data_IF_841088096001
#
_entry.id   IF_841088096001
#
_cell.length_a   1.000
_cell.length_b   1.000
_cell.length_c   1.000
_cell.angle_alpha   90.00
_cell.angle_beta   90.00
_cell.angle_gamma   90.00
#
_symmetry.space_group_name_H-M   'P 1'
#
loop_
_entity.id
_entity.type
_entity.pdbx_description
1 polymer ?
#
# COMPACT_ATOMS: atom_id res chain seq x y z
N UNK A 1 18.62 -1.73 11.26
CA UNK A 1 18.45 -2.93 11.95
C UNK A 1 17.10 -2.90 12.73
N UNK A 2 17.44 -2.03 13.63
CA UNK A 2 16.26 -2.20 14.96
C UNK A 2 14.81 -0.92 14.59
N UNK A 3 15.30 -0.31 13.81
CA UNK A 3 14.91 1.15 13.36
C UNK A 3 13.66 0.26 12.26
N UNK A 4 13.93 -0.60 11.45
CA UNK A 4 13.24 -0.84 10.73
C UNK A 4 12.37 -2.04 11.01
N UNK A 5 12.35 -2.46 11.68
CA UNK A 5 11.71 -3.62 12.74
C UNK A 5 10.62 -2.81 13.56
N UNK A 6 10.76 -1.83 13.83
CA UNK A 6 9.84 -0.78 14.54
C UNK A 6 8.95 -0.16 13.65
N UNK A 7 8.95 0.28 12.43
CA UNK A 7 8.73 0.67 11.58
C UNK A 7 8.03 -0.24 11.07
N UNK A 8 8.41 -1.14 10.59
CA UNK A 8 7.61 -2.29 10.03
C UNK A 8 6.51 -2.83 11.61
N UNK A 9 6.73 -2.67 12.99
CA UNK A 9 5.58 -3.39 13.69
C UNK A 9 4.74 -2.37 13.89
N UNK A 10 4.90 -1.31 13.59
CA UNK A 10 3.90 0.23 13.41
C UNK A 10 3.13 0.20 12.54
N UNK A 11 3.68 -0.23 11.23
CA UNK A 11 3.44 -0.37 9.50
C UNK A 11 2.31 -1.38 9.60
N UNK A 12 2.27 -2.32 10.09
CA UNK A 12 1.64 -3.83 10.09
C UNK A 12 -0.02 -3.72 11.01
N UNK A 13 0.49 -2.50 12.07
CA UNK A 13 -0.46 -2.63 13.40
C UNK A 13 -1.71 -1.75 12.72
N UNK A 14 -1.31 -0.28 11.87
CA UNK A 14 -1.90 0.53 11.47
C UNK A 14 -2.70 0.14 9.88
N UNK A 15 -1.95 -0.78 9.48
CA UNK A 15 -2.91 -1.83 8.03
C UNK A 15 -3.44 -2.77 8.40
N UNK A 16 -3.49 -2.98 9.78
CA UNK A 16 -4.72 -4.47 10.51
C UNK A 16 -5.62 -3.56 10.79
N UNK A 17 -5.45 -2.27 11.62
CA UNK A 17 -6.58 -1.02 11.96
C UNK A 17 -7.84 -0.74 10.43
N UNK A 18 -6.75 -0.54 9.27
CA UNK A 18 -7.19 0.49 8.02
C UNK A 18 -7.89 -1.05 7.32
N UNK A 19 -7.34 -2.62 7.38
CA UNK A 19 -7.92 -3.71 6.77
C UNK A 19 -9.38 -3.53 7.27
N UNK A 20 -9.64 -4.00 8.62
CA UNK A 20 -10.87 -3.82 9.53
C UNK A 20 -11.84 -2.37 9.23
N UNK A 21 -11.12 -1.21 8.89
CA UNK A 21 -12.32 -0.83 8.30
C UNK A 21 -12.99 -1.13 6.98
N UNK A 22 -11.99 -1.41 6.06
CA UNK A 22 -11.93 -1.30 4.61
C UNK A 22 -13.08 -3.08 4.57
N UNK A 23 -12.80 -4.14 5.04
CA UNK A 23 -13.67 -5.01 5.39
C UNK A 23 -14.83 -4.91 5.29
N UNK A 24 -15.29 -4.38 6.43
CA UNK A 24 -16.39 -4.02 6.99
C UNK A 24 -17.45 -2.88 6.58
N UNK A 25 -16.89 -2.07 5.74
CA UNK A 25 -17.45 -1.16 4.72
C UNK A 25 -18.18 -0.96 4.09
N UNK A 26 -19.80 -0.31 3.95
CA UNK A 26 -20.90 -0.51 3.28
C UNK A 26 -20.39 -0.80 1.94
N UNK A 27 -19.97 0.22 1.18
CA UNK A 27 -19.86 0.09 0.24
C UNK A 27 -19.33 -1.28 -0.53
N UNK A 28 -19.53 -2.08 -1.27
CA UNK A 28 -18.57 -3.12 -1.80
C UNK A 28 -17.90 -3.46 -2.60
N UNK A 29 -17.70 -1.76 -3.37
CA UNK A 29 -16.15 -1.52 -3.84
C UNK A 29 -15.04 -1.13 -3.35
N UNK A 30 -15.57 -0.70 -2.05
CA UNK A 30 -14.48 -0.93 -0.68
C UNK A 30 -14.13 -1.91 -0.25
N UNK A 31 -15.06 -3.06 0.45
CA UNK A 31 -14.28 -3.68 0.73
C UNK A 31 -13.83 -4.66 -0.17
N UNK A 32 -13.92 -4.81 -1.72
CA UNK A 32 -13.58 -5.68 -2.45
C UNK A 32 -12.03 -5.29 -2.58
N UNK A 33 -11.63 -4.02 -2.03
CA UNK A 33 -10.35 -3.77 -2.13
C UNK A 33 -9.50 -4.19 -0.70
N UNK A 34 -10.04 -4.35 0.28
CA UNK A 34 -9.56 -5.03 1.70
C UNK A 34 -8.37 -6.06 1.29
N UNK A 35 -7.52 -5.91 1.73
CA UNK A 35 -6.49 -7.53 1.54
C UNK A 35 -5.81 -7.82 2.98
N UNK A 36 -5.21 -9.02 3.26
CA UNK A 36 -4.83 -9.35 4.74
C UNK A 36 -3.99 -9.26 4.72
N UNK A 37 -3.11 -9.70 3.46
CA UNK A 37 -1.26 -9.20 3.81
C UNK A 37 -1.02 -7.55 3.10
N UNK A 38 0.03 -7.10 4.16
CA UNK A 38 0.70 -5.84 3.68
C UNK A 38 1.17 -5.94 2.34
N UNK A 39 1.35 -5.36 1.63
CA UNK A 39 1.77 -5.29 0.21
C UNK A 39 3.51 -5.49 0.92
N UNK A 40 4.20 -6.30 0.19
CA UNK A 40 5.49 -5.95 0.86
C UNK A 40 5.91 -5.20 0.03
N UNK A 41 7.32 -4.47 0.32
CA UNK A 41 7.74 -3.44 -0.24
C UNK A 41 7.80 -3.76 -1.54
N UNK A 42 6.84 -3.11 -2.55
CA UNK A 42 7.14 -3.36 -3.99
C UNK A 42 8.43 -3.04 -4.55
N UNK A 43 9.68 -4.06 -4.93
CA UNK A 43 10.52 -3.61 -4.99
C UNK A 43 10.73 -2.47 -5.85
N UNK A 44 11.21 -1.32 -5.50
CA UNK A 44 10.98 0.05 -6.07
C UNK A 44 11.22 0.31 -7.42
N UNK A 45 10.51 0.28 -7.97
CA UNK A 45 10.05 1.63 -9.05
C UNK A 45 8.45 1.18 -9.71
N UNK A 46 7.77 2.27 -9.77
CA UNK A 46 6.67 1.78 -10.71
C UNK A 46 7.57 2.44 -11.55
N UNK A 47 7.40 1.35 -13.41
CA UNK A 47 8.17 1.87 -14.76
C UNK A 47 7.05 3.10 -15.51
N UNK A 48 7.18 3.82 -14.61
CA UNK A 48 6.20 5.26 -15.58
C UNK A 48 7.00 6.07 -16.05
N UNK A 49 6.70 5.90 -17.39
CA UNK A 49 6.66 7.31 -18.46
C UNK A 49 6.55 8.51 -18.31
N UNK A 50 7.17 9.42 -17.42
CA UNK A 50 6.62 10.22 -16.89
C UNK A 50 6.04 10.97 -18.30
N UNK A 51 5.51 12.16 -18.45
CA UNK A 51 4.86 13.13 -19.03
C UNK A 51 6.09 13.93 -19.50
N UNK A 52 7.23 14.10 -18.58
CA UNK A 52 8.64 14.71 -18.84
C UNK A 52 9.22 14.10 -19.80
N UNK A 53 9.52 12.59 -19.89
CA UNK A 53 10.20 11.34 -20.37
C UNK A 53 8.99 11.48 -21.94
N UNK A 54 7.84 11.94 -22.27
CA UNK A 54 7.85 11.91 -23.87
C UNK A 54 7.73 13.57 -24.44
N UNK A 55 8.77 14.69 -23.77
CA UNK A 55 8.91 16.01 -24.49
C UNK A 55 9.94 16.17 -25.09
N UNK A 56 10.55 14.67 -25.97
CA UNK A 56 11.93 14.29 -26.15
C UNK A 56 12.08 14.31 -27.80
N UNK A 57 10.84 14.50 -28.33
CA UNK A 57 10.58 13.97 -29.85
C UNK A 57 10.86 15.25 -31.02
#
# INVERSE_FOLDING_TARGET
>A
MLLTLYSYSVAKTLYKRFHSNLFNHRNPLISNLSTLSVPGDPGRRLKGKWCRDLLTE
#
